data_IF_098971192066
#
_entry.id   IF_098971192066
#
_cell.length_a   1.000
_cell.length_b   1.000
_cell.length_c   1.000
_cell.angle_alpha   90.00
_cell.angle_beta   90.00
_cell.angle_gamma   90.00
#
_symmetry.space_group_name_H-M   'P 1'
#
loop_
_entity.id
_entity.type
_entity.pdbx_description
1 polymer ?
#
# COMPACT_ATOMS: atom_id res chain seq x y z
N UNK A 1 2.17 -8.55 -15.35
CA UNK A 1 0.95 -7.93 -15.98
C UNK A 1 0.61 -6.78 -15.25
N UNK A 2 0.25 -5.27 -15.47
CA UNK A 2 0.53 -4.34 -15.10
C UNK A 2 -0.96 -3.92 -14.17
N UNK A 3 -0.90 -3.29 -13.47
CA UNK A 3 -2.23 -2.95 -12.93
C UNK A 3 -2.66 -1.17 -12.83
N UNK A 4 -3.67 -1.06 -13.23
CA UNK A 4 -3.99 0.50 -13.23
C UNK A 4 -4.59 1.16 -11.85
N UNK A 5 -5.00 1.95 -11.80
CA UNK A 5 -5.89 2.24 -10.63
C UNK A 5 -6.18 4.06 -11.19
N UNK A 6 -7.28 4.39 -10.91
CA UNK A 6 -7.96 6.11 -11.08
C UNK A 6 -8.28 6.77 -9.66
N UNK A 7 -7.68 7.67 -9.55
CA UNK A 7 -8.13 8.14 -8.33
C UNK A 7 -8.50 9.65 -8.71
N UNK A 8 -9.73 10.07 -7.88
CA UNK A 8 -10.03 11.22 -8.65
C UNK A 8 -10.92 11.70 -7.00
N UNK A 9 -10.45 12.79 -6.93
CA UNK A 9 -10.68 13.50 -5.67
C UNK A 9 -11.08 15.10 -5.75
N UNK A 10 -11.83 15.87 -5.09
CA UNK A 10 -12.93 17.13 -4.93
C UNK A 10 -12.05 18.24 -4.44
N UNK A 11 -10.76 17.93 -3.59
CA UNK A 11 -10.08 18.60 -2.96
C UNK A 11 -8.26 18.46 -2.90
N UNK A 12 -7.76 18.98 -3.33
CA UNK A 12 -6.15 18.80 -3.49
C UNK A 12 -5.71 18.17 -2.44
N UNK A 13 -5.92 18.33 -1.06
CA UNK A 13 -5.35 18.05 0.55
C UNK A 13 -5.69 16.43 0.46
N UNK A 14 -6.79 16.10 -0.13
CA UNK A 14 -7.43 14.26 0.27
C UNK A 14 -6.94 13.75 -1.30
N UNK A 15 -6.67 14.28 -2.59
CA UNK A 15 -5.98 13.94 -3.52
C UNK A 15 -4.59 13.39 -3.34
N UNK A 16 -3.98 14.32 -2.74
CA UNK A 16 -2.74 13.85 -2.15
C UNK A 16 -2.07 13.41 -1.22
N UNK A 17 -2.96 13.15 -0.26
CA UNK A 17 -3.03 12.32 0.67
C UNK A 17 -3.31 10.76 0.21
N UNK A 18 -4.28 10.49 -0.38
CA UNK A 18 -4.91 9.33 -1.10
C UNK A 18 -3.38 9.00 -2.36
N UNK A 19 -2.79 9.86 -2.88
CA UNK A 19 -1.65 9.85 -3.81
C UNK A 19 -0.33 9.20 -2.62
N UNK A 20 -0.44 9.87 -2.00
CA UNK A 20 1.47 9.37 -0.90
C UNK A 20 0.86 7.83 -0.25
N UNK A 21 -0.60 7.54 0.02
CA UNK A 21 -0.42 6.14 0.63
C UNK A 21 -0.58 5.06 -0.74
N UNK A 22 -0.49 5.36 -1.62
CA UNK A 22 -0.31 5.14 -2.51
C UNK A 22 0.89 4.26 -3.18
N UNK A 23 1.69 5.65 -2.64
CA UNK A 23 3.01 5.61 -3.68
C UNK A 23 4.21 4.88 -2.35
N UNK A 24 3.25 4.61 -0.96
CA UNK A 24 3.97 3.49 -0.20
C UNK A 24 3.70 2.36 -0.28
N UNK A 25 2.81 2.16 -1.29
CA UNK A 25 1.89 0.81 -1.43
C UNK A 25 2.93 0.16 -3.02
N UNK A 26 3.92 1.30 -3.63
CA UNK A 26 4.39 1.18 -4.74
C UNK A 26 3.84 0.99 -6.05
N UNK A 27 2.60 2.24 -6.03
CA UNK A 27 2.14 2.62 -7.21
C UNK A 27 3.10 4.03 -7.77
N UNK A 28 2.79 4.08 -8.62
CA UNK A 28 3.06 4.95 -9.67
C UNK A 28 2.49 5.70 -10.41
N UNK A 29 2.72 7.10 -10.63
CA UNK A 29 1.73 8.03 -11.66
C UNK A 29 2.11 7.95 -12.72
N UNK A 30 1.25 7.27 -13.44
CA UNK A 30 1.74 7.47 -15.19
C UNK A 30 1.05 8.81 -15.69
N UNK A 31 -0.18 9.27 -15.51
CA UNK A 31 -0.73 10.63 -15.56
C UNK A 31 -1.69 11.86 -15.13
N UNK A 32 -1.64 12.80 -14.78
CA UNK A 32 -1.70 13.39 -14.30
C UNK A 32 -2.73 14.37 -14.71
N UNK A 33 -4.19 14.20 -14.24
CA UNK A 33 -5.38 15.31 -14.86
C UNK A 33 -6.16 16.19 -14.24
N UNK A 34 -6.20 17.59 -14.49
CA UNK A 34 -7.02 18.06 -13.81
C UNK A 34 -8.90 17.88 -14.64
N UNK A 35 -9.19 18.01 -13.90
CA UNK A 35 -10.99 17.62 -14.68
C UNK A 35 -11.36 16.37 -15.14
N UNK A 36 -12.44 15.85 -14.53
CA UNK A 36 -13.44 14.75 -14.69
C UNK A 36 -14.57 15.44 -14.29
N UNK A 37 -15.34 15.73 -15.50
CA UNK A 37 -16.83 16.47 -14.99
C UNK A 37 -17.61 15.42 -14.84
N UNK A 38 -18.16 15.16 -13.56
CA UNK A 38 -19.36 14.58 -13.13
C UNK A 38 -20.83 15.25 -13.27
N UNK A 39 -21.24 15.27 -14.05
CA UNK A 39 -23.02 16.13 -14.39
C UNK A 39 -23.26 16.04 -15.52
N UNK A 40 -24.37 15.19 -15.43
CA UNK A 40 -25.59 15.45 -16.73
C UNK A 40 -26.02 16.49 -17.19
N UNK A 41 -25.93 17.65 -16.04
CA UNK A 41 -26.04 19.19 -16.50
C UNK A 41 -25.34 19.72 -16.59
N UNK A 42 -25.38 20.41 -17.49
CA UNK A 42 -24.67 22.34 -18.08
C UNK A 42 -24.25 23.02 -16.61
N UNK A 43 -25.06 22.92 -15.35
CA UNK A 43 -24.77 23.57 -14.11
C UNK A 43 -24.37 22.98 -13.40
N UNK A 44 -24.10 21.60 -13.33
CA UNK A 44 -23.07 21.37 -11.80
C UNK A 44 -22.12 20.18 -12.64
N UNK A 45 -20.98 20.79 -13.25
CA UNK A 45 -19.39 20.88 -13.40
C UNK A 45 -18.90 21.08 -12.06
N UNK A 46 -18.69 19.49 -11.52
CA UNK A 46 -17.57 19.67 -10.69
C UNK A 46 -16.31 19.19 -11.00
N UNK A 47 -15.43 20.16 -10.89
CA UNK A 47 -13.44 19.74 -10.72
C UNK A 47 -12.76 19.45 -9.89
N UNK A 48 -12.34 17.82 -10.70
CA UNK A 48 -11.87 17.05 -9.43
C UNK A 48 -9.82 17.36 -9.58
N UNK A 49 -9.29 16.84 -9.13
CA UNK A 49 -8.11 16.73 -9.25
C UNK A 49 -7.56 15.20 -9.56
N UNK A 50 -7.38 14.43 -10.17
CA UNK A 50 -7.63 12.96 -10.93
C UNK A 50 -5.86 12.78 -11.33
N UNK A 51 -5.45 11.32 -10.73
CA UNK A 51 -4.35 10.87 -11.67
C UNK A 51 -4.71 9.37 -12.43
N UNK A 52 -3.71 8.67 -12.96
CA UNK A 52 -3.91 7.39 -13.40
C UNK A 52 -2.83 6.94 -12.91
N UNK A 53 -2.68 5.82 -11.91
CA UNK A 53 -1.98 5.20 -11.79
C UNK A 53 -1.11 3.39 -12.32
N UNK A 54 0.17 3.47 -11.71
CA UNK A 54 0.19 2.13 -13.00
C UNK A 54 0.83 1.45 -11.55
N UNK A 55 1.33 -0.16 -11.61
CA UNK A 55 1.64 -0.91 -10.43
C UNK A 55 2.10 -2.18 -11.07
N UNK A 56 3.32 -2.78 -11.26
CA UNK A 56 3.33 -4.38 -11.95
C UNK A 56 2.44 -5.16 -10.37
N UNK A 57 1.96 -5.59 -11.05
CA UNK A 57 1.33 -7.22 -10.64
C UNK A 57 2.46 -7.87 -9.95
N UNK A 58 2.93 -7.82 -8.87
CA UNK A 58 3.64 -8.91 -7.63
C UNK A 58 2.57 -10.10 -7.96
N UNK A 59 3.28 -10.77 -8.73
CA UNK A 59 2.43 -12.54 -8.85
C UNK A 59 2.86 -13.09 -7.22
N UNK A 60 2.55 -12.84 -6.11
CA UNK A 60 2.39 -13.64 -4.98
C UNK A 60 2.25 -14.61 -5.20
N UNK A 61 3.21 -15.55 -5.77
CA UNK A 61 2.59 -17.35 -5.82
C UNK A 61 2.54 -17.17 -4.07
N UNK A 62 1.34 -17.49 -3.55
CA UNK A 62 1.24 -18.05 -2.63
C UNK A 62 1.87 -19.29 -2.29
N UNK A 63 2.60 -19.50 -1.76
CA UNK A 63 3.71 -20.86 -1.47
C UNK A 63 2.57 -21.70 -0.54
N UNK A 64 1.79 -22.20 -0.98
CA UNK A 64 0.70 -23.65 -0.47
C UNK A 64 1.81 -24.24 0.50
N UNK A 65 1.94 -24.08 1.89
CA UNK A 65 2.23 -24.52 2.82
C UNK A 65 1.54 -26.01 3.13
N UNK A 66 1.92 -27.21 2.41
CA UNK A 66 1.60 -28.30 2.40
C UNK A 66 1.57 -28.19 4.00
N UNK A 67 0.74 -28.62 4.79
CA UNK A 67 0.96 -29.04 6.02
C UNK A 67 1.54 -30.54 6.32
N UNK A 68 2.65 -31.06 6.85
CA UNK A 68 2.67 -32.30 6.78
C UNK A 68 2.25 -32.51 8.58
N UNK A 69 1.30 -32.63 8.80
CA UNK A 69 0.75 -32.97 10.49
C UNK A 69 1.43 -34.28 10.47
N UNK A 70 2.22 -33.70 11.89
CA UNK A 70 2.95 -34.36 12.85
C UNK A 70 3.40 -33.72 14.17
N UNK A 71 2.46 -34.31 14.74
CA UNK A 71 2.03 -34.41 16.66
C UNK A 71 3.68 -33.84 17.44
N UNK A 72 3.28 -33.65 18.67
CA UNK A 72 3.70 -33.36 19.53
C UNK A 72 5.93 -32.89 19.05
N UNK A 73 6.02 -32.15 20.56
CA UNK A 73 6.16 -32.38 22.07
C UNK A 73 6.95 -30.95 22.91
N UNK A 74 6.14 -30.63 23.56
CA UNK A 74 6.50 -29.07 24.52
C UNK A 74 7.54 -29.30 25.39
N UNK A 75 8.53 -28.04 25.50
CA UNK A 75 9.11 -28.01 27.05
C UNK A 75 9.41 -26.66 26.60
N UNK A 76 8.98 -25.39 27.78
CA UNK A 76 8.93 -24.59 27.92
C UNK A 76 10.84 -24.56 29.07
N UNK A 77 11.67 -23.67 28.78
CA UNK A 77 12.57 -23.27 30.01
C UNK A 77 12.84 -21.65 29.87
N UNK A 78 12.57 -20.95 30.87
CA UNK A 78 12.49 -19.57 31.81
C UNK A 78 13.92 -19.12 31.49
N UNK A 79 14.33 -17.69 31.44
CA UNK A 79 15.10 -16.69 32.23
C UNK A 79 16.61 -17.10 32.61
N UNK A 80 17.28 -16.16 32.24
CA UNK A 80 17.92 -14.94 32.73
C UNK A 80 18.79 -14.46 32.31
N UNK A 81 19.04 -12.98 32.46
CA UNK A 81 20.16 -12.28 33.04
C UNK A 81 21.67 -12.08 32.73
N UNK A 82 21.74 -11.03 32.18
CA UNK A 82 22.94 -10.39 32.72
C UNK A 82 23.51 -9.10 31.69
N UNK A 83 23.57 -8.71 31.70
CA UNK A 83 24.45 -7.17 31.54
C UNK A 83 25.91 -7.20 31.67
N UNK A 84 26.58 -6.93 30.63
CA UNK A 84 27.94 -5.89 30.30
C UNK A 84 28.42 -5.02 29.18
N UNK A 85 28.45 -3.53 30.14
CA UNK A 85 28.78 -2.48 29.30
C UNK A 85 30.14 -2.76 29.05
N UNK A 86 31.05 -2.49 28.28
CA UNK A 86 32.51 -1.93 28.35
C UNK A 86 32.49 -1.64 27.22
N UNK A 87 32.54 -0.04 26.82
CA UNK A 87 33.61 1.28 26.45
C UNK A 87 35.21 0.57 25.98
N UNK A 88 35.09 1.58 24.48
CA UNK A 88 36.14 2.38 23.96
C UNK A 88 37.35 1.69 23.37
N UNK A 89 37.54 1.89 22.51
CA UNK A 89 38.90 2.17 21.94
C UNK A 89 38.95 3.54 21.26
#
# INVERSE_FOLDING_TARGET
MRQYKVVAESTKKLFEEELNKLAEEGWEIIHYGNSVSIGSTRSNTMTCFSAILEKEKTITRKKVKTSSNKKKKSTEKKTDTSSNEYSTN
#
